data_IF_379388973988
#
_entry.id   IF_379388973988
#
_cell.length_a   1.000
_cell.length_b   1.000
_cell.length_c   1.000
_cell.angle_alpha   90.00
_cell.angle_beta   90.00
_cell.angle_gamma   90.00
#
_symmetry.space_group_name_H-M   'P 1'
#
loop_
_entity.id
_entity.type
_entity.pdbx_description
1 polymer ?
#
# COMPACT_ATOMS: atom_id res chain seq x y z
N UNK A 1 57.00 -1.36 -14.60
CA UNK A 1 55.69 -2.08 -14.96
C UNK A 1 54.68 -2.28 -13.65
N UNK A 2 53.58 -1.05 -13.15
CA UNK A 2 53.25 -0.43 -14.48
C UNK A 2 53.00 0.69 -13.18
N UNK A 3 52.23 2.11 -13.56
CA UNK A 3 51.72 3.16 -13.42
C UNK A 3 50.23 2.40 -13.16
N UNK A 4 49.84 2.46 -12.14
CA UNK A 4 48.10 2.18 -12.18
C UNK A 4 47.64 3.28 -13.17
N UNK A 5 47.19 2.93 -14.46
CA UNK A 5 46.75 3.66 -14.84
C UNK A 5 44.98 4.26 -14.42
N UNK A 6 44.99 5.49 -14.13
CA UNK A 6 43.73 6.08 -13.06
C UNK A 6 42.59 5.88 -14.25
N UNK A 7 41.65 5.11 -14.02
CA UNK A 7 40.86 4.64 -14.86
C UNK A 7 40.24 6.39 -15.07
N UNK A 8 39.97 6.55 -16.12
CA UNK A 8 39.00 8.02 -16.66
C UNK A 8 37.45 7.76 -16.57
N UNK A 9 36.98 8.68 -16.07
CA UNK A 9 35.30 8.47 -15.73
C UNK A 9 34.88 8.84 -17.30
N UNK A 10 33.58 8.60 -17.59
CA UNK A 10 33.07 8.78 -18.74
C UNK A 10 33.07 10.66 -18.67
N UNK A 11 33.10 11.31 -20.04
CA UNK A 11 32.59 12.54 -20.00
C UNK A 11 31.65 12.94 -21.07
N UNK A 12 29.99 13.47 -20.43
CA UNK A 12 29.23 13.60 -20.82
C UNK A 12 29.25 14.84 -21.81
N UNK A 13 28.73 14.99 -23.51
CA UNK A 13 29.00 16.25 -24.39
C UNK A 13 28.18 16.81 -23.77
N UNK A 14 28.49 18.16 -23.76
CA UNK A 14 27.31 19.33 -23.25
C UNK A 14 27.05 19.55 -24.44
N UNK A 15 25.53 19.96 -24.73
CA UNK A 15 24.96 20.56 -25.52
C UNK A 15 23.19 21.22 -24.76
N UNK A 16 24.33 22.22 -25.49
CA UNK A 16 23.84 23.66 -24.40
C UNK A 16 21.28 23.47 -24.85
N UNK A 17 21.20 23.21 -23.98
CA UNK A 17 19.57 23.85 -24.04
C UNK A 17 19.10 24.68 -23.11
N UNK A 18 18.22 25.80 -23.90
CA UNK A 18 17.51 27.08 -22.75
C UNK A 18 16.66 26.19 -22.35
N UNK A 19 16.37 26.79 -20.79
CA UNK A 19 14.98 26.72 -19.97
C UNK A 19 14.62 27.82 -19.56
N UNK A 20 13.65 28.49 -20.23
CA UNK A 20 12.94 29.76 -19.98
C UNK A 20 11.76 29.82 -19.47
N UNK A 21 11.64 30.16 -17.88
CA UNK A 21 10.32 30.35 -17.22
C UNK A 21 10.43 31.54 -16.23
N UNK A 22 9.54 31.98 -16.49
CA UNK A 22 9.21 33.69 -15.69
C UNK A 22 10.16 34.37 -16.09
N UNK A 23 10.53 34.67 -17.54
CA UNK A 23 11.78 35.34 -17.98
C UNK A 23 13.23 35.16 -17.55
N UNK A 24 12.82 33.79 -16.67
CA UNK A 24 14.58 33.77 -16.15
C UNK A 24 15.36 32.38 -17.55
N UNK A 25 16.67 32.34 -18.20
CA UNK A 25 16.92 31.81 -18.62
C UNK A 25 18.10 30.89 -17.96
N UNK A 26 18.11 29.33 -17.94
CA UNK A 26 18.78 28.84 -17.41
C UNK A 26 18.95 28.03 -18.38
N UNK A 27 20.66 27.71 -18.62
CA UNK A 27 21.21 26.68 -19.44
C UNK A 27 21.90 25.40 -18.94
N UNK A 28 20.94 24.43 -19.67
CA UNK A 28 21.36 22.81 -19.38
C UNK A 28 22.18 22.43 -20.86
N UNK A 29 23.66 22.33 -20.11
CA UNK A 29 24.23 21.55 -20.90
C UNK A 29 24.09 19.90 -21.13
N UNK A 30 23.26 19.77 -20.47
CA UNK A 30 23.27 17.84 -20.12
C UNK A 30 21.73 17.40 -20.73
N UNK A 31 20.62 18.43 -20.90
CA UNK A 31 19.15 18.34 -21.39
C UNK A 31 18.81 16.75 -22.05
N UNK A 32 19.54 16.89 -23.31
CA UNK A 32 19.45 15.95 -24.36
C UNK A 32 19.85 14.52 -23.37
N UNK A 33 20.46 13.84 -22.24
CA UNK A 33 20.59 13.04 -21.51
C UNK A 33 18.88 12.39 -21.00
N UNK A 34 17.84 13.25 -20.99
CA UNK A 34 16.59 12.68 -21.23
C UNK A 34 15.73 12.48 -22.18
N UNK A 35 16.44 12.00 -23.33
CA UNK A 35 16.12 11.44 -24.35
C UNK A 35 16.17 9.90 -24.59
N UNK A 36 15.42 9.16 -24.18
CA UNK A 36 16.03 7.64 -23.91
C UNK A 36 15.95 6.85 -24.68
N UNK A 37 15.62 6.70 -26.07
CA UNK A 37 15.73 6.20 -27.38
C UNK A 37 17.13 6.67 -28.09
N UNK A 38 17.59 7.66 -27.39
CA UNK A 38 18.58 8.46 -28.44
C UNK A 38 19.77 7.36 -27.83
N UNK A 39 20.72 7.14 -29.08
CA UNK A 39 22.22 6.28 -28.93
C UNK A 39 22.99 6.56 -28.42
N UNK A 40 23.05 8.11 -28.32
CA UNK A 40 24.34 8.93 -27.95
C UNK A 40 23.93 9.00 -26.08
N UNK A 41 22.67 8.46 -25.79
CA UNK A 41 22.58 8.88 -24.16
C UNK A 41 22.29 6.95 -23.67
N UNK A 42 22.41 6.20 -24.87
CA UNK A 42 22.55 4.85 -24.76
C UNK A 42 24.04 4.19 -24.27
N UNK A 43 25.01 5.06 -25.54
CA UNK A 43 26.09 5.24 -25.16
C UNK A 43 27.24 5.41 -23.81
N UNK A 44 26.18 6.46 -23.72
CA UNK A 44 27.27 7.27 -22.51
C UNK A 44 27.03 6.49 -21.08
N UNK A 45 25.29 5.84 -21.08
CA UNK A 45 24.95 4.92 -20.02
C UNK A 45 25.82 3.88 -19.86
N UNK A 46 25.99 2.90 -20.86
CA UNK A 46 27.20 1.67 -20.92
C UNK A 46 27.77 2.13 -20.84
N UNK A 47 28.63 3.41 -20.98
CA UNK A 47 30.10 3.80 -20.94
C UNK A 47 30.74 4.17 -19.33
N UNK A 48 29.05 4.46 -18.32
CA UNK A 48 29.26 5.23 -17.43
C UNK A 48 29.00 3.78 -15.93
N UNK A 49 28.48 2.26 -16.79
CA UNK A 49 28.21 1.11 -16.54
C UNK A 49 29.72 0.66 -16.73
N UNK A 50 30.42 0.71 -17.59
CA UNK A 50 31.36 -0.29 -17.64
C UNK A 50 32.70 0.80 -16.61
N UNK A 51 32.42 2.05 -16.36
CA UNK A 51 33.65 2.34 -15.64
C UNK A 51 33.02 2.05 -14.16
N UNK A 52 31.90 1.89 -14.22
CA UNK A 52 31.13 1.50 -12.66
C UNK A 52 32.21 -0.16 -12.48
N UNK A 53 31.74 -0.95 -13.23
CA UNK A 53 32.65 -2.67 -13.34
C UNK A 53 33.72 -2.51 -12.66
N UNK A 54 34.22 -1.51 -14.01
CA UNK A 54 35.95 -1.51 -13.55
C UNK A 54 36.48 -0.92 -12.39
N UNK A 55 35.37 0.05 -11.57
CA UNK A 55 36.10 0.61 -10.75
C UNK A 55 35.52 -0.34 -8.96
N UNK A 56 34.71 -0.90 -9.28
CA UNK A 56 33.87 -1.94 -8.45
C UNK A 56 34.70 -3.56 -8.36
N UNK A 57 35.54 -3.74 -9.37
CA UNK A 57 35.72 -5.22 -9.46
C UNK A 57 36.62 -5.99 -8.38
N UNK A 58 37.21 -4.45 -7.62
CA UNK A 58 37.80 -5.17 -6.54
C UNK A 58 37.12 -5.36 -5.16
N UNK A 59 35.67 -5.69 -4.94
CA UNK A 59 34.96 -5.58 -4.26
C UNK A 59 34.40 -6.73 -4.91
N UNK A 60 33.62 -7.92 -5.98
CA UNK A 60 33.12 -8.79 -6.07
C UNK A 60 33.05 -9.51 -4.79
N UNK A 61 34.24 -10.15 -4.60
CA UNK A 61 33.97 -11.10 -3.33
C UNK A 61 33.45 -10.74 -2.52
N UNK A 62 33.50 -9.21 -1.83
CA UNK A 62 32.84 -8.63 -0.80
C UNK A 62 31.14 -8.69 -1.53
N UNK A 63 30.79 -7.99 -2.20
CA UNK A 63 29.79 -8.16 -2.97
C UNK A 63 28.84 -9.16 -3.06
N UNK A 64 29.69 -10.38 -3.01
CA UNK A 64 28.97 -11.80 -3.22
C UNK A 64 28.84 -12.56 -1.92
N UNK A 65 30.03 -11.95 -0.90
CA UNK A 65 29.42 -12.45 0.55
C UNK A 65 28.30 -12.06 1.32
N UNK A 66 28.12 -10.98 0.92
CA UNK A 66 26.96 -10.11 1.21
C UNK A 66 25.66 -10.43 0.26
N UNK A 67 25.74 -10.30 -0.39
CA UNK A 67 24.73 -11.35 -1.13
C UNK A 67 24.02 -13.06 -0.44
N UNK A 68 25.19 -13.49 -0.81
CA UNK A 68 24.61 -15.09 0.16
C UNK A 68 24.55 -14.71 1.31
N UNK A 69 25.19 -13.92 2.05
CA UNK A 69 24.21 -12.83 3.93
C UNK A 69 23.54 -12.91 3.76
N UNK A 70 23.17 -11.80 3.10
CA UNK A 70 21.49 -11.14 3.09
C UNK A 70 20.35 -12.91 2.44
N UNK A 71 20.86 -13.45 1.60
CA UNK A 71 20.15 -14.19 0.96
C UNK A 71 19.58 -15.37 1.85
N UNK A 72 20.69 -15.66 2.47
CA UNK A 72 20.69 -16.88 3.95
C UNK A 72 20.08 -16.69 4.43
N UNK A 73 19.31 -15.24 4.99
CA UNK A 73 18.41 -14.74 5.96
C UNK A 73 16.71 -14.97 5.74
N UNK A 74 16.70 -15.19 4.72
CA UNK A 74 15.28 -14.90 3.84
C UNK A 74 15.41 -16.69 3.85
N UNK A 75 13.71 -16.88 4.30
CA UNK A 75 12.58 -18.03 4.26
C UNK A 75 12.24 -17.82 2.69
N UNK A 76 12.83 -18.33 2.10
CA UNK A 76 12.35 -18.73 0.77
C UNK A 76 10.67 -19.33 0.40
N UNK A 77 10.51 -20.60 1.47
CA UNK A 77 9.26 -21.23 1.46
C UNK A 77 8.56 -20.42 2.64
N UNK A 78 7.26 -19.53 2.08
CA UNK A 78 6.91 -19.16 2.93
C UNK A 78 5.45 -18.40 2.74
N UNK A 79 4.77 -18.14 3.97
CA UNK A 79 3.15 -17.95 3.50
C UNK A 79 2.70 -16.93 4.24
N UNK A 80 1.47 -16.04 3.92
CA UNK A 80 1.29 -15.04 4.94
C UNK A 80 0.69 -15.77 5.69
N UNK A 81 -0.11 -14.94 6.97
CA UNK A 81 -0.85 -15.51 7.85
C UNK A 81 -2.52 -15.42 7.62
N UNK A 82 -3.39 -16.64 7.19
CA UNK A 82 -4.43 -16.86 6.71
C UNK A 82 -5.25 -15.61 6.95
N UNK A 83 -5.92 -14.74 6.11
CA UNK A 83 -7.12 -14.15 6.85
C UNK A 83 -8.62 -14.16 6.38
N UNK A 84 -9.23 -14.39 6.84
CA UNK A 84 -11.05 -15.16 7.18
C UNK A 84 -11.90 -13.42 6.01
N UNK A 85 -12.78 -14.29 4.70
CA UNK A 85 -13.29 -12.85 4.31
C UNK A 85 -14.46 -14.12 3.26
N UNK A 86 -15.85 -13.01 3.80
CA UNK A 86 -16.75 -13.55 3.20
C UNK A 86 -17.15 -15.54 2.74
N UNK A 87 -16.63 -15.72 4.46
CA UNK A 87 -16.59 -17.48 4.86
C UNK A 87 -15.63 -18.16 3.93
N UNK A 88 -14.13 -17.75 3.76
CA UNK A 88 -13.16 -18.08 2.61
C UNK A 88 -12.24 -17.80 3.72
N UNK A 89 -10.96 -18.80 3.68
CA UNK A 89 -10.12 -18.49 4.28
C UNK A 89 -8.76 -17.72 3.02
N UNK A 90 -8.36 -17.08 2.87
CA UNK A 90 -7.36 -16.55 1.77
C UNK A 90 -5.43 -16.67 2.56
N UNK A 91 -5.13 -17.00 1.14
CA UNK A 91 -3.76 -17.36 1.36
C UNK A 91 -2.91 -16.89 0.25
N UNK A 92 -1.49 -16.19 0.79
CA UNK A 92 -0.23 -16.19 -0.31
C UNK A 92 0.43 -16.90 0.31
N UNK A 93 0.87 -18.00 -1.37
CA UNK A 93 2.57 -18.65 -0.61
C UNK A 93 3.37 -18.55 -1.96
N UNK A 94 4.84 -18.74 -1.01
CA UNK A 94 6.10 -18.28 -1.67
C UNK A 94 6.68 -20.09 -1.75
N UNK A 95 7.19 -20.30 -2.78
CA UNK A 95 7.76 -21.79 -2.92
C UNK A 95 8.91 -21.50 -3.23
N UNK A 96 10.03 -22.23 -2.56
CA UNK A 96 12.07 -21.97 -3.12
C UNK A 96 11.79 -22.62 -4.19
N UNK A 97 13.05 -21.73 -4.75
CA UNK A 97 12.96 -21.35 -6.50
C UNK A 97 12.29 -20.85 -7.17
N UNK A 98 11.03 -20.24 -6.45
CA UNK A 98 10.35 -19.57 -7.65
C UNK A 98 10.08 -18.53 -7.37
N UNK A 99 10.00 -17.71 -8.21
CA UNK A 99 9.86 -15.92 -8.17
C UNK A 99 8.58 -15.45 -7.72
N UNK A 100 7.39 -15.96 -8.02
CA UNK A 100 5.89 -15.18 -7.83
C UNK A 100 5.28 -16.27 -7.41
N UNK A 101 4.22 -15.32 -6.31
CA UNK A 101 3.25 -15.96 -5.59
C UNK A 101 2.51 -16.69 -6.11
N UNK A 102 1.90 -17.70 -5.30
CA UNK A 102 0.38 -18.49 -5.38
C UNK A 102 -1.00 -18.07 -4.38
N UNK A 103 -1.62 -17.77 -4.83
CA UNK A 103 -3.10 -17.42 -4.35
C UNK A 103 -3.95 -18.64 -4.20
N UNK A 104 -4.34 -19.03 -2.76
CA UNK A 104 -5.56 -19.77 -3.20
C UNK A 104 -6.00 -19.55 -1.83
N UNK A 105 -7.12 -20.52 -1.59
CA UNK A 105 -8.46 -20.01 -0.46
C UNK A 105 -8.87 -21.53 0.01
N UNK A 106 -9.29 -21.33 0.89
CA UNK A 106 -10.44 -22.33 1.74
C UNK A 106 -11.37 -22.33 2.58
N UNK A 107 -12.74 -22.89 2.01
CA UNK A 107 -13.81 -22.48 3.11
C UNK A 107 -14.59 -22.94 3.83
N UNK A 108 -14.93 -21.92 4.22
CA UNK A 108 -14.98 -21.86 6.52
C UNK A 108 -14.52 -22.09 7.17
N UNK A 109 -13.17 -23.78 6.98
CA UNK A 109 -11.95 -23.83 7.90
C UNK A 109 -10.52 -23.85 7.25
N UNK A 110 -9.71 -23.66 7.90
CA UNK A 110 -8.28 -24.40 7.48
C UNK A 110 -7.74 -25.66 7.37
N UNK A 111 -8.52 -26.26 8.13
CA UNK A 111 -8.86 -27.92 7.88
C UNK A 111 -9.47 -28.31 6.19
N UNK A 112 -10.21 -27.35 5.61
CA UNK A 112 -11.02 -28.06 4.28
C UNK A 112 -10.22 -27.92 3.28
N UNK A 113 -10.37 -28.84 2.19
CA UNK A 113 -9.70 -28.39 1.18
C UNK A 113 -8.94 -27.24 0.16
N UNK A 114 -7.84 -27.10 0.47
CA UNK A 114 -7.39 -25.91 -1.00
C UNK A 114 -7.92 -25.82 -2.13
N UNK A 115 -8.37 -24.47 -2.08
CA UNK A 115 -8.63 -23.89 -3.95
C UNK A 115 -7.76 -22.85 -4.19
N UNK A 116 -7.10 -23.59 -5.50
CA UNK A 116 -6.00 -22.77 -5.99
C UNK A 116 -6.82 -21.70 -7.02
N UNK A 117 -6.47 -20.25 -6.54
CA UNK A 117 -6.78 -19.26 -7.36
C UNK A 117 -6.08 -18.69 -8.63
N UNK A 118 -4.33 -18.63 -8.48
CA UNK A 118 -3.73 -18.87 -9.04
C UNK A 118 -2.21 -19.34 -8.90
N UNK A 119 -1.47 -19.76 -10.06
CA UNK A 119 -0.18 -19.91 -9.82
C UNK A 119 0.49 -18.82 -10.66
N UNK A 120 1.04 -17.89 -10.18
CA UNK A 120 1.49 -16.69 -10.80
C UNK A 120 2.84 -17.29 -11.65
N UNK A 121 3.71 -18.12 -11.28
CA UNK A 121 5.05 -19.15 -11.59
C UNK A 121 4.60 -19.45 -13.18
N UNK A 122 3.47 -20.08 -13.20
CA UNK A 122 2.92 -21.32 -14.24
C UNK A 122 2.86 -19.97 -15.72
N UNK A 123 1.83 -18.41 -15.07
CA UNK A 123 1.43 -17.43 -15.53
C UNK A 123 2.72 -16.62 -16.37
N UNK A 124 3.41 -16.53 -15.55
CA UNK A 124 4.61 -15.66 -16.01
C UNK A 124 5.43 -16.64 -16.97
N UNK A 125 5.47 -17.60 -17.23
CA UNK A 125 6.77 -18.44 -18.03
C UNK A 125 6.79 -17.84 -19.33
N UNK A 126 5.81 -16.91 -19.81
CA UNK A 126 5.82 -16.76 -21.48
C UNK A 126 6.28 -14.95 -21.41
N UNK A 127 6.81 -14.28 -20.25
CA UNK A 127 6.71 -12.91 -20.15
C UNK A 127 8.33 -12.83 -19.17
N UNK A 128 9.45 -11.89 -19.54
CA UNK A 128 9.86 -11.10 -19.38
C UNK A 128 9.60 -10.41 -17.98
N UNK A 129 8.44 -9.98 -18.01
CA UNK A 129 8.00 -9.31 -16.74
C UNK A 129 6.64 -10.04 -16.32
N UNK A 130 6.47 -10.19 -15.41
CA UNK A 130 4.81 -10.39 -14.74
C UNK A 130 4.46 -9.99 -13.72
N UNK A 131 2.90 -9.09 -13.61
CA UNK A 131 2.38 -8.93 -12.45
C UNK A 131 0.87 -8.98 -12.31
N UNK A 132 0.60 -9.62 -11.18
CA UNK A 132 -0.67 -9.92 -10.53
C UNK A 132 -1.24 -9.49 -10.04
N UNK A 133 -2.34 -8.08 -10.24
CA UNK A 133 -2.84 -7.22 -9.08
C UNK A 133 -4.14 -7.52 -8.47
N UNK A 134 -4.67 -6.60 -7.42
CA UNK A 134 -6.34 -6.20 -7.59
C UNK A 134 -7.34 -7.65 -7.44
N UNK A 135 -6.74 -8.68 -7.28
CA UNK A 135 -7.97 -9.91 -7.00
C UNK A 135 -8.83 -8.96 -5.93
N UNK A 136 -10.22 -9.29 -6.90
CA UNK A 136 -11.52 -8.95 -6.07
C UNK A 136 -12.47 -9.87 -6.38
N UNK A 137 -13.22 -10.78 -5.15
CA UNK A 137 -14.26 -11.51 -5.18
C UNK A 137 -15.43 -11.24 -5.06
N UNK A 138 -16.03 -11.43 -6.06
CA UNK A 138 -17.70 -11.29 -6.31
C UNK A 138 -18.15 -11.95 -4.42
N UNK A 139 -19.38 -11.25 -4.89
CA UNK A 139 -20.13 -11.56 -3.13
C UNK A 139 -20.34 -12.68 -2.92
N UNK A 140 -20.70 -13.21 -3.84
CA UNK A 140 -21.14 -14.77 -3.83
C UNK A 140 -20.15 -15.70 -3.76
N UNK A 141 -18.90 -15.38 -4.11
CA UNK A 141 -17.69 -15.84 -4.16
C UNK A 141 -17.52 -17.09 -5.12
N UNK A 142 -18.04 -16.94 -6.40
CA UNK A 142 -17.81 -17.60 -7.36
C UNK A 142 -17.21 -16.73 -9.12
N UNK A 143 -16.94 -15.76 -8.49
CA UNK A 143 -16.15 -15.34 -9.57
C UNK A 143 -15.10 -14.34 -9.10
N UNK A 144 -13.67 -14.21 -9.73
CA UNK A 144 -12.41 -12.96 -9.30
C UNK A 144 -12.23 -12.25 -10.52
N UNK A 145 -11.95 -10.78 -10.34
CA UNK A 145 -11.34 -9.81 -11.02
C UNK A 145 -10.29 -9.86 -10.59
N UNK A 146 -9.16 -9.56 -11.33
CA UNK A 146 -7.39 -9.29 -11.18
C UNK A 146 -7.03 -8.86 -12.40
N UNK A 147 -6.47 -7.83 -12.30
CA UNK A 147 -5.57 -7.66 -13.28
C UNK A 147 -4.11 -8.30 -13.47
N UNK A 148 -3.40 -8.24 -14.83
CA UNK A 148 -2.34 -8.48 -15.35
C UNK A 148 -1.36 -7.35 -15.95
N UNK A 149 -0.33 -6.93 -15.64
CA UNK A 149 0.78 -6.28 -16.94
C UNK A 149 2.03 -6.90 -16.70
N UNK A 150 2.36 -7.03 -18.14
CA UNK A 150 3.42 -8.19 -18.42
C UNK A 150 4.47 -7.25 -18.82
N UNK A 151 4.61 -6.20 -19.05
CA UNK A 151 5.15 -4.87 -19.56
C UNK A 151 6.30 -4.04 -18.86
N UNK A 152 5.65 -4.10 -17.44
CA UNK A 152 5.86 -3.43 -16.50
C UNK A 152 5.81 -1.65 -16.54
N UNK A 153 4.98 -1.32 -16.70
CA UNK A 153 4.74 -0.05 -17.25
C UNK A 153 3.30 0.30 -16.33
N UNK A 154 2.97 -0.66 -15.02
CA UNK A 154 1.92 -0.74 -14.34
C UNK A 154 0.39 0.05 -15.08
N UNK A 155 0.00 -0.92 -15.80
CA UNK A 155 -0.64 -1.00 -16.98
C UNK A 155 -1.48 -2.41 -17.38
N UNK A 156 -2.70 -2.67 -16.50
CA UNK A 156 -3.09 -3.34 -16.46
C UNK A 156 -4.44 -3.47 -17.19
N UNK A 157 -4.58 -5.34 -17.55
CA UNK A 157 -5.84 -5.94 -18.59
C UNK A 157 -6.16 -6.41 -17.63
N UNK A 158 -7.44 -5.92 -16.78
CA UNK A 158 -8.33 -6.37 -16.13
C UNK A 158 -9.33 -8.07 -16.66
N UNK A 159 -9.17 -9.31 -15.85
CA UNK A 159 -9.53 -9.93 -16.54
C UNK A 159 -10.48 -10.97 -15.51
N UNK A 160 -11.78 -11.92 -15.71
CA UNK A 160 -12.48 -12.00 -14.81
C UNK A 160 -12.67 -13.54 -15.04
N UNK A 161 -12.51 -14.74 -13.87
CA UNK A 161 -12.44 -15.86 -13.67
C UNK A 161 -13.38 -16.51 -13.08
N UNK A 162 -14.12 -17.13 -13.67
CA UNK A 162 -15.05 -18.06 -13.04
C UNK A 162 -14.50 -18.78 -11.71
N UNK A 163 -14.68 -19.34 -11.14
CA UNK A 163 -13.89 -20.17 -9.76
C UNK A 163 -14.47 -21.49 -9.63
N UNK A 164 -15.96 -21.47 -10.03
CA UNK A 164 -16.69 -22.76 -10.11
C UNK A 164 -16.43 -23.85 -11.01
N UNK A 165 -15.79 -23.17 -12.18
CA UNK A 165 -15.10 -23.66 -13.77
C UNK A 165 -13.63 -23.68 -13.54
N UNK A 166 -13.18 -22.50 -13.11
CA UNK A 166 -11.73 -22.50 -13.08
C UNK A 166 -11.14 -22.17 -14.55
N UNK A 167 -12.43 -21.33 -15.04
CA UNK A 167 -12.09 -20.78 -16.63
C UNK A 167 -12.27 -19.01 -16.58
N UNK A 168 -11.09 -18.48 -17.13
CA UNK A 168 -11.12 -17.28 -17.45
C UNK A 168 -12.65 -17.17 -18.58
N UNK A 169 -13.62 -15.76 -18.35
CA UNK A 169 -14.32 -15.21 -19.10
C UNK A 169 -13.37 -15.05 -20.41
N UNK A 170 -14.45 -14.49 -21.10
CA UNK A 170 -13.74 -13.66 -22.00
C UNK A 170 -14.25 -12.31 -22.68
N UNK A 171 -14.32 -11.73 -21.08
CA UNK A 171 -14.26 -10.25 -20.95
C UNK A 171 -13.05 -10.19 -20.39
N UNK A 172 -12.46 -9.22 -20.69
CA UNK A 172 -10.78 -8.72 -21.11
C UNK A 172 -11.17 -6.63 -21.09
N UNK A 173 -10.49 -6.41 -20.23
CA UNK A 173 -10.36 -4.67 -19.57
C UNK A 173 -8.81 -3.69 -19.90
N UNK A 174 -9.13 -3.80 -21.22
CA UNK A 174 -7.75 -3.22 -21.00
C UNK A 174 -7.50 -1.55 -20.77
N UNK A 175 -5.79 -1.19 -20.47
CA UNK A 175 -5.42 0.50 -19.98
C UNK A 175 -6.17 0.50 -18.45
N UNK A 176 -6.07 -0.36 -17.42
CA UNK A 176 -6.39 -0.24 -16.11
C UNK A 176 -5.31 0.02 -15.17
N UNK A 177 -5.77 0.42 -13.96
CA UNK A 177 -5.45 0.27 -12.86
C UNK A 177 -4.88 -0.85 -12.03
N UNK A 178 -5.77 -2.05 -13.19
CA UNK A 178 -6.09 -3.14 -12.13
C UNK A 178 -6.93 -3.51 -11.31
N UNK A 179 -7.11 -2.19 -10.57
CA UNK A 179 -8.40 -2.25 -9.50
C UNK A 179 -9.54 -2.93 -10.07
N UNK A 180 -10.31 -3.21 -8.76
CA UNK A 180 -11.65 -3.04 -9.42
C UNK A 180 -12.75 -2.87 -7.82
N UNK A 181 -14.25 -3.20 -8.17
CA UNK A 181 -15.03 -3.14 -6.94
C UNK A 181 -16.40 -3.65 -7.60
N UNK A 182 -16.59 -5.10 -7.19
CA UNK A 182 -17.55 -5.35 -7.81
C UNK A 182 -19.32 -5.21 -6.75
N UNK A 183 -20.09 -4.57 -7.62
CA UNK A 183 -21.79 -4.29 -6.85
C UNK A 183 -22.27 -5.59 -6.34
N UNK A 184 -23.26 -5.38 -5.84
CA UNK A 184 -23.65 -6.76 -4.98
C UNK A 184 -24.60 -7.77 -5.52
N UNK A 185 -24.66 -7.42 -7.01
CA UNK A 185 -25.50 -8.64 -7.70
C UNK A 185 -24.37 -9.18 -8.31
N UNK A 186 -23.74 -9.19 -8.08
CA UNK A 186 -22.64 -10.37 -8.63
C UNK A 186 -22.23 -10.56 -10.10
N UNK A 187 -22.30 -9.29 -11.00
CA UNK A 187 -22.76 -9.39 -12.26
C UNK A 187 -21.92 -7.56 -12.77
N UNK A 188 -21.73 -6.88 -12.06
CA UNK A 188 -21.13 -5.55 -12.40
C UNK A 188 -19.93 -5.08 -11.57
N UNK A 189 -19.20 -4.58 -12.50
CA UNK A 189 -17.53 -3.79 -11.65
C UNK A 189 -17.71 -2.99 -12.55
N UNK A 190 -17.11 -2.19 -11.26
CA UNK A 190 -16.70 -0.88 -11.74
C UNK A 190 -15.04 -0.46 -11.50
N UNK A 191 -14.03 0.14 -12.49
CA UNK A 191 -13.13 -0.08 -12.39
C UNK A 191 -11.94 0.86 -13.13
N UNK A 192 -10.53 1.19 -13.02
CA UNK A 192 -10.55 2.86 -13.39
C UNK A 192 -9.90 2.38 -14.68
N UNK A 193 -10.11 3.33 -15.59
CA UNK A 193 -9.09 3.41 -16.55
C UNK A 193 -8.34 4.65 -16.55
N UNK A 194 -6.84 4.90 -17.36
CA UNK A 194 -5.98 5.57 -17.09
C UNK A 194 -6.19 6.94 -18.67
N UNK A 195 -5.61 7.77 -18.18
CA UNK A 195 -5.08 8.83 -19.56
C UNK A 195 -4.05 8.10 -20.33
N UNK A 196 -4.36 7.78 -21.39
CA UNK A 196 -3.11 7.35 -22.60
C UNK A 196 -1.41 7.76 -23.03
N UNK A 197 -1.61 8.85 -22.63
CA UNK A 197 0.03 9.64 -22.05
C UNK A 197 0.74 9.60 -21.56
N UNK A 198 -0.15 10.34 -20.08
CA UNK A 198 -0.01 10.28 -18.61
C UNK A 198 -0.61 9.19 -18.27
N UNK A 199 -0.54 8.31 -17.98
CA UNK A 199 -1.06 7.07 -17.31
C UNK A 199 -1.86 7.61 -16.02
N UNK A 200 -2.04 8.60 -16.05
CA UNK A 200 -3.22 9.10 -14.47
C UNK A 200 -4.46 8.26 -14.95
N UNK A 201 -4.91 7.86 -13.92
CA UNK A 201 -5.99 7.38 -13.52
C UNK A 201 -7.43 8.58 -13.23
N UNK A 202 -8.35 8.40 -14.83
CA UNK A 202 -8.99 9.40 -14.39
C UNK A 202 -10.43 9.51 -14.85
N UNK A 203 -10.47 8.15 -15.57
CA UNK A 203 -12.00 8.23 -15.99
C UNK A 203 -12.62 6.48 -14.81
N UNK A 204 -13.92 6.59 -14.32
CA UNK A 204 -14.57 5.01 -14.01
C UNK A 204 -15.77 4.55 -14.87
N UNK A 205 -15.24 3.48 -15.29
CA UNK A 205 -16.53 2.68 -15.87
C UNK A 205 -17.29 1.76 -15.07
N UNK A 206 -18.17 1.22 -15.65
CA UNK A 206 -19.38 0.50 -14.77
C UNK A 206 -19.16 -0.81 -16.43
N UNK A 207 -18.66 -2.03 -15.73
CA UNK A 207 -18.73 -3.08 -16.81
C UNK A 207 -19.89 -3.94 -16.34
N UNK A 208 -20.38 -4.86 -17.31
CA UNK A 208 -21.30 -5.85 -16.67
C UNK A 208 -20.73 -6.65 -17.56
N UNK A 209 -20.52 -8.31 -17.26
CA UNK A 209 -20.10 -9.82 -17.23
C UNK A 209 -21.11 -9.65 -18.81
N UNK A 210 -19.83 -10.38 -19.65
CA UNK A 210 -21.22 -10.62 -20.67
C UNK A 210 -21.46 -9.52 -22.01
N UNK A 211 -21.53 -8.02 -21.67
CA UNK A 211 -21.42 -7.21 -22.17
C UNK A 211 -20.28 -6.17 -23.02
N UNK A 212 -20.25 -5.93 -24.14
CA UNK A 212 -18.67 -5.63 -25.05
C UNK A 212 -19.01 -4.01 -24.43
N UNK A 213 -19.52 -3.07 -24.08
CA UNK A 213 -19.89 -1.96 -24.08
C UNK A 213 -19.87 -1.55 -22.31
N UNK A 214 -19.08 -0.69 -21.95
CA UNK A 214 -18.83 -0.30 -20.90
C UNK A 214 -19.32 1.05 -20.81
N UNK A 215 -20.09 1.25 -19.33
CA UNK A 215 -20.76 2.94 -19.49
C UNK A 215 -19.54 3.86 -18.79
N UNK A 216 -19.27 4.32 -19.20
CA UNK A 216 -18.46 5.69 -18.58
C UNK A 216 -19.40 6.40 -17.19
N UNK A 217 -19.22 6.47 -16.11
CA UNK A 217 -19.74 6.73 -14.63
C UNK A 217 -19.22 7.85 -13.88
N UNK A 218 -17.90 8.33 -14.32
CA UNK A 218 -17.27 9.50 -13.76
C UNK A 218 -16.57 9.95 -14.39
N UNK A 219 -15.40 10.92 -14.72
CA UNK A 219 -14.32 11.36 -15.41
C UNK A 219 -13.66 12.83 -14.57
N UNK A 220 -12.34 12.25 -13.98
CA UNK A 220 -11.44 13.86 -13.57
C UNK A 220 -11.56 14.42 -14.42
N UNK A 221 -12.03 15.41 -14.71
CA UNK A 221 -11.39 16.99 -15.12
C UNK A 221 -9.93 17.60 -14.44
N UNK A 222 -9.58 17.80 -13.26
CA UNK A 222 -8.70 17.97 -12.86
C UNK A 222 -7.29 17.32 -12.95
N UNK A 223 -6.36 17.57 -13.76
CA UNK A 223 -5.15 16.74 -13.97
C UNK A 223 -4.39 16.38 -12.90
N UNK A 224 -4.83 17.31 -11.65
CA UNK A 224 -3.92 16.90 -10.28
C UNK A 224 -4.43 16.38 -9.68
N UNK A 225 -5.86 15.47 -9.77
CA UNK A 225 -6.45 14.70 -8.73
C UNK A 225 -5.88 13.43 -9.86
N UNK A 226 -5.82 11.73 -8.54
CA UNK A 226 -6.48 10.50 -9.28
C UNK A 226 -7.55 10.37 -8.85
N UNK A 227 -8.04 9.44 -9.37
CA UNK A 227 -9.21 8.26 -8.81
C UNK A 227 -8.91 7.08 -8.50
N UNK A 228 -9.83 6.60 -7.97
CA UNK A 228 -10.05 5.23 -7.68
C UNK A 228 -11.47 4.82 -7.19
N UNK A 229 -11.55 3.50 -7.21
CA UNK A 229 -13.28 2.92 -6.71
C UNK A 229 -12.69 1.80 -6.05
N UNK A 230 -13.52 2.18 -4.96
CA UNK A 230 -13.87 0.49 -3.94
C UNK A 230 -15.83 0.49 -3.24
N UNK A 231 -14.84 -0.84 -2.56
CA UNK A 231 -16.45 -0.98 -1.41
C UNK A 231 -16.41 -0.55 0.00
N UNK A 232 -17.35 0.02 0.53
CA UNK A 232 -16.93 0.26 1.86
C UNK A 232 -17.36 -1.46 2.45
N UNK A 233 -16.73 -1.21 3.68
CA UNK A 233 -16.17 -2.40 4.41
C UNK A 233 -17.91 -3.07 4.88
N UNK A 234 -18.68 -1.96 5.07
CA UNK A 234 -20.26 -2.61 5.61
C UNK A 234 -21.22 -3.27 4.32
N UNK A 235 -20.72 -2.71 3.17
CA UNK A 235 -20.86 -3.70 1.82
C UNK A 235 -22.16 -2.54 1.14
N UNK A 236 -22.33 -1.84 1.43
CA UNK A 236 -23.74 -0.81 1.68
C UNK A 236 -23.84 0.41 0.19
N UNK A 237 -22.09 0.44 0.16
CA UNK A 237 -21.76 1.56 -0.76
C UNK A 237 -20.70 1.04 -1.74
N UNK A 238 -21.14 1.38 -3.00
CA UNK A 238 -19.57 1.22 -4.08
C UNK A 238 -19.29 3.09 -3.61
N UNK A 239 -17.85 2.86 -3.62
CA UNK A 239 -17.10 4.48 -3.50
C UNK A 239 -16.10 5.29 -4.54
N UNK A 240 -16.59 6.22 -5.09
CA UNK A 240 -15.42 7.03 -6.09
C UNK A 240 -14.73 7.53 -4.96
N UNK A 241 -13.11 7.72 -4.97
CA UNK A 241 -12.40 8.33 -4.05
C UNK A 241 -11.82 9.17 -5.18
N UNK A 242 -11.42 10.53 -5.49
CA UNK A 242 -10.97 11.93 -5.84
C UNK A 242 -9.91 12.34 -4.82
N UNK A 243 -9.10 12.45 -5.13
CA UNK A 243 -7.39 12.49 -4.29
C UNK A 243 -6.50 13.36 -4.76
N UNK A 244 -5.86 14.61 -4.21
CA UNK A 244 -4.73 15.27 -4.71
C UNK A 244 -3.86 15.19 -3.34
N UNK A 245 -2.75 15.76 -3.25
CA UNK A 245 -2.29 15.74 -2.39
C UNK A 245 -1.98 16.74 -1.44
N UNK A 246 -3.48 17.71 -1.03
CA UNK A 246 -3.56 18.74 -0.20
C UNK A 246 -5.70 18.51 -0.14
N UNK A 247 -6.10 18.06 -0.79
CA UNK A 247 -7.90 17.66 -1.04
C UNK A 247 -8.43 16.85 -1.58
N UNK A 248 -9.59 15.92 -0.92
CA UNK A 248 -9.80 14.89 -1.41
C UNK A 248 -11.45 15.16 -1.79
N UNK A 249 -12.64 14.52 -2.29
CA UNK A 249 -13.59 14.37 -2.95
C UNK A 249 -14.28 13.02 -2.61
N UNK A 250 -15.53 12.50 -2.53
CA UNK A 250 -15.93 11.06 -2.48
C UNK A 250 -17.40 11.42 -3.10
N UNK A 251 -17.18 10.13 -3.88
CA UNK A 251 -19.10 10.55 -4.55
C UNK A 251 -19.25 8.22 -4.07
N UNK A 252 -20.30 8.48 -4.18
CA UNK A 252 -21.13 7.20 -2.77
C UNK A 252 -22.20 6.57 -4.04
N UNK A 253 -22.46 5.52 -4.39
CA UNK A 253 -23.36 4.88 -4.85
C UNK A 253 -24.06 3.48 -4.09
N UNK A 254 -25.02 3.42 -3.74
CA UNK A 254 -25.78 2.41 -3.21
C UNK A 254 -25.32 0.84 -4.05
N UNK A 255 -24.70 -0.22 -3.78
CA UNK A 255 -24.05 -0.81 -4.39
C UNK A 255 -25.00 -2.46 -4.40
N UNK A 256 -26.39 -2.08 -3.86
CA UNK A 256 -27.14 -3.02 -4.41
C UNK A 256 -27.84 -2.40 -5.52
N UNK A 257 -27.65 -1.58 -5.93
CA UNK A 257 -28.44 -0.43 -6.90
C UNK A 257 -27.39 -0.27 -7.94
N UNK A 258 -26.83 -0.99 -8.81
CA UNK A 258 -25.72 -0.38 -9.24
C UNK A 258 -25.62 0.35 -10.66
N UNK A 259 -26.79 0.25 -11.13
CA UNK A 259 -27.28 1.46 -12.20
C UNK A 259 -27.83 2.49 -12.18
N UNK A 260 -27.73 3.00 -10.75
CA UNK A 260 -28.08 4.20 -10.28
C UNK A 260 -26.69 5.21 -10.28
N UNK A 261 -27.13 6.50 -9.86
CA UNK A 261 -26.04 7.49 -10.20
C UNK A 261 -25.47 8.07 -8.78
N UNK A 262 -24.18 8.33 -9.03
CA UNK A 262 -22.59 8.26 -7.98
C UNK A 262 -23.24 9.58 -7.49
N UNK A 263 -23.55 9.98 -6.31
CA UNK A 263 -23.71 11.08 -5.50
C UNK A 263 -22.66 11.45 -5.10
N UNK A 264 -22.45 12.88 -4.76
CA UNK A 264 -21.23 13.64 -4.44
C UNK A 264 -21.27 13.60 -2.87
N UNK A 265 -20.50 12.91 -2.07
CA UNK A 265 -20.45 12.75 -0.59
C UNK A 265 -20.20 14.04 -0.16
N UNK A 266 -19.16 15.24 -0.16
CA UNK A 266 -19.61 16.56 0.51
C UNK A 266 -18.16 16.88 -1.21
N UNK A 267 -19.02 18.37 -1.43
CA UNK A 267 -18.01 18.48 -2.34
C UNK A 267 -16.85 19.23 -2.15
N UNK A 268 -15.78 19.16 -3.16
CA UNK A 268 -14.56 19.28 -2.93
C UNK A 268 -13.94 21.06 -2.14
N UNK A 269 -13.52 21.03 -1.05
CA UNK A 269 -12.85 22.54 -0.87
C UNK A 269 -11.47 22.66 -0.40
N UNK A 270 -11.06 23.61 -1.05
CA UNK A 270 -9.56 23.31 -1.29
C UNK A 270 -8.65 23.34 0.31
N UNK A 271 -8.25 22.28 0.49
CA UNK A 271 -7.22 21.91 1.68
C UNK A 271 -7.95 21.43 2.51
N UNK A 272 -9.11 20.65 2.27
CA UNK A 272 -9.88 19.62 3.08
C UNK A 272 -8.93 18.37 2.33
N UNK A 273 -8.39 17.64 3.07
CA UNK A 273 -8.43 16.83 3.47
C UNK A 273 -9.24 15.30 4.14
N UNK A 274 -10.14 14.36 3.73
CA UNK A 274 -10.86 14.24 4.29
C UNK A 274 -10.79 12.03 3.83
N UNK A 275 -11.58 11.24 4.80
CA UNK A 275 -11.60 9.82 4.15
C UNK A 275 -12.73 9.72 4.87
N UNK A 276 -13.24 8.87 4.57
CA UNK A 276 -14.92 7.60 4.93
C UNK A 276 -14.73 6.75 5.07
N UNK A 277 -15.61 6.40 6.03
CA UNK A 277 -15.63 4.65 6.08
C UNK A 277 -17.14 4.60 6.59
N UNK A 278 -17.85 3.46 6.50
CA UNK A 278 -18.96 3.53 6.86
C UNK A 278 -19.49 2.27 7.76
N UNK A 279 -20.45 2.51 8.50
CA UNK A 279 -21.16 1.62 9.76
C UNK A 279 -22.29 2.11 9.75
N UNK A 280 -23.18 1.19 9.72
CA UNK A 280 -24.89 1.35 10.22
C UNK A 280 -25.68 2.20 9.26
N UNK A 281 -25.80 3.42 10.11
CA UNK A 281 -26.31 4.33 9.40
C UNK A 281 -25.53 5.29 9.20
N UNK A 282 -24.44 5.37 9.16
CA UNK A 282 -23.53 6.69 9.71
C UNK A 282 -21.82 6.28 8.53
N UNK A 283 -21.84 7.35 8.49
CA UNK A 283 -20.26 7.41 7.69
C UNK A 283 -19.78 7.71 8.93
N UNK A 284 -18.11 7.63 8.80
CA UNK A 284 -17.25 8.25 9.76
C UNK A 284 -16.06 8.84 8.86
N UNK A 285 -15.65 9.66 9.44
CA UNK A 285 -15.20 10.85 8.40
C UNK A 285 -13.62 10.97 9.54
N UNK A 286 -12.63 11.09 8.96
CA UNK A 286 -11.07 11.36 9.11
C UNK A 286 -10.90 12.82 8.92
N UNK A 287 -11.06 14.16 9.29
CA UNK A 287 -10.66 14.95 8.47
C UNK A 287 -9.89 16.26 9.10
N UNK A 288 -9.62 16.77 8.05
CA UNK A 288 -8.81 18.12 8.92
C UNK A 288 -9.68 19.21 8.86
N UNK A 289 -10.99 19.31 8.45
CA UNK A 289 -11.90 20.29 8.55
C UNK A 289 -11.31 21.27 10.30
N UNK A 290 -11.60 22.77 10.22
CA UNK A 290 -11.54 23.62 11.31
C UNK A 290 -9.87 23.53 11.29
N UNK A 291 -9.46 23.91 10.83
CA UNK A 291 -8.02 23.43 11.03
C UNK A 291 -7.42 22.48 11.74
N UNK A 292 -7.65 21.06 11.84
CA UNK A 292 -7.33 19.97 12.30
C UNK A 292 -6.62 19.63 11.85
N UNK A 293 -5.50 20.17 11.51
CA UNK A 293 -4.23 19.70 10.69
C UNK A 293 -3.37 18.60 11.85
N UNK A 294 -3.81 17.37 12.52
CA UNK A 294 -4.02 16.43 13.24
C UNK A 294 -4.72 15.47 12.74
N UNK A 295 -5.83 16.26 12.21
CA UNK A 295 -6.94 15.50 11.94
C UNK A 295 -7.87 15.31 13.59
N UNK A 296 -9.12 14.68 12.72
CA UNK A 296 -10.51 14.65 13.82
C UNK A 296 -11.37 13.24 13.47
N UNK A 297 -11.63 12.88 14.31
CA UNK A 297 -13.06 12.02 13.49
C UNK A 297 -14.08 12.51 13.79
N UNK A 298 -14.91 12.85 12.60
CA UNK A 298 -16.48 13.25 13.06
C UNK A 298 -17.33 11.89 11.97
N UNK A 299 -18.91 11.81 12.21
CA UNK A 299 -19.48 11.32 11.52
C UNK A 299 -20.53 12.15 11.21
N UNK A 300 -21.12 11.42 10.22
CA UNK A 300 -22.80 12.09 9.61
C UNK A 300 -23.32 10.71 9.07
N UNK A 301 -24.99 11.07 8.96
CA UNK A 301 -25.91 9.72 8.26
C UNK A 301 -26.00 9.93 7.00
N UNK A 302 -26.09 8.59 6.98
CA UNK A 302 -25.49 8.37 5.58
C UNK A 302 -26.57 9.00 4.81
N UNK A 303 -27.74 9.46 4.10
CA UNK A 303 -28.66 10.34 3.80
C UNK A 303 -28.57 11.85 4.13
N UNK A 304 -27.46 12.40 4.70
CA UNK A 304 -26.90 13.83 4.98
C UNK A 304 -25.69 13.96 4.88
N UNK A 305 -25.10 13.69 3.83
CA UNK A 305 -23.47 13.48 3.84
C UNK A 305 -22.75 14.94 3.96
N UNK A 306 -23.58 15.93 3.98
CA UNK A 306 -22.80 17.23 3.38
C UNK A 306 -22.16 17.84 4.88
N UNK A 307 -20.90 18.47 4.90
CA UNK A 307 -19.70 18.57 5.27
C UNK A 307 -20.80 19.98 6.83
N UNK A 308 -21.90 20.36 6.42
CA UNK A 308 -22.45 21.06 7.85
C UNK A 308 -23.39 19.63 8.90
N UNK A 309 -23.55 18.68 8.57
CA UNK A 309 -24.17 17.78 9.47
C UNK A 309 -23.37 17.41 9.83
N UNK A 310 -21.60 17.50 9.87
CA UNK A 310 -20.75 16.72 10.43
C UNK A 310 -20.66 16.51 11.98
N UNK A 311 -20.83 15.88 12.63
CA UNK A 311 -20.94 15.54 14.00
C UNK A 311 -19.34 15.12 14.63
N UNK A 312 -18.91 15.72 16.04
CA UNK A 312 -17.65 15.22 16.52
C UNK A 312 -17.84 13.94 16.78
N UNK A 313 -16.98 13.24 16.71
CA UNK A 313 -16.67 12.05 17.45
C UNK A 313 -15.20 11.71 18.40
N UNK A 314 -14.23 12.22 17.79
CA UNK A 314 -13.21 11.92 18.35
C UNK A 314 -12.92 14.06 18.22
N UNK A 315 -12.07 14.79 19.20
CA UNK A 315 -11.66 16.02 18.62
C UNK A 315 -10.38 16.09 18.33
N UNK A 316 -10.17 17.32 17.87
CA UNK A 316 -8.88 17.29 17.34
C UNK A 316 -7.50 17.10 18.40
N UNK A 317 -6.47 16.68 18.27
CA UNK A 317 -5.63 17.00 19.49
C UNK A 317 -3.85 17.15 18.56
N UNK A 318 -3.37 18.60 19.28
CA UNK A 318 -2.09 19.00 19.01
C UNK A 318 -1.17 18.42 19.30
N UNK A 319 -1.00 17.59 19.66
CA UNK A 319 0.29 16.68 19.84
C UNK A 319 -0.38 14.71 19.32
N UNK A 320 -1.09 14.93 18.45
CA UNK A 320 -2.08 13.08 18.17
C UNK A 320 -2.36 13.50 16.60
N UNK A 321 -1.86 12.84 15.62
CA UNK A 321 -2.42 12.56 14.35
C UNK A 321 -3.37 11.58 14.58
N UNK A 322 -3.99 11.56 14.17
CA UNK A 322 -5.10 10.84 13.17
C UNK A 322 -4.91 10.28 12.33
N UNK A 323 -4.12 8.81 11.83
CA UNK A 323 -3.70 8.35 10.66
C UNK A 323 -4.47 7.86 9.82
N UNK A 324 -5.46 7.21 10.67
CA UNK A 324 -6.65 6.23 10.20
C UNK A 324 -7.53 5.22 10.93
N UNK A 325 -8.37 4.67 10.72
CA UNK A 325 -9.30 3.82 11.48
C UNK A 325 -9.77 3.20 10.71
N UNK A 326 -9.73 1.93 11.60
CA UNK A 326 -10.68 -0.02 11.37
C UNK A 326 -11.69 0.12 11.98
N UNK A 327 -12.84 0.06 11.70
CA UNK A 327 -14.35 -0.59 12.16
C UNK A 327 -14.60 -2.23 12.03
N UNK A 328 -15.06 -2.40 12.99
CA UNK A 328 -15.60 -3.48 13.92
C UNK A 328 -16.67 -3.21 14.08
N UNK A 329 -17.58 -4.44 14.52
CA UNK A 329 -19.19 -4.57 14.63
C UNK A 329 -19.40 -4.08 16.35
N UNK A 330 -18.22 -4.26 17.00
CA UNK A 330 -18.41 -3.81 18.77
C UNK A 330 -17.46 -2.82 19.34
N UNK A 331 -16.48 -2.46 18.22
CA UNK A 331 -15.67 -1.59 18.39
C UNK A 331 -14.56 -1.25 17.00
N UNK A 332 -14.22 0.21 17.67
CA UNK A 332 -13.39 1.19 16.55
C UNK A 332 -11.91 1.03 17.29
N UNK A 333 -10.86 1.05 15.96
CA UNK A 333 -9.40 0.76 16.17
C UNK A 333 -8.89 1.74 15.77
N UNK A 334 -8.59 3.07 16.20
CA UNK A 334 -8.17 4.10 15.94
C UNK A 334 -6.20 4.27 15.70
N UNK A 335 -5.78 4.28 14.67
CA UNK A 335 -4.51 4.49 14.57
C UNK A 335 -4.02 6.08 14.66
N UNK A 336 -3.12 5.56 15.63
CA UNK A 336 -2.90 7.69 16.23
C UNK A 336 -1.33 7.10 15.84
N UNK A 337 -0.85 8.45 16.19
CA UNK A 337 0.84 9.40 15.83
C UNK A 337 1.09 10.14 17.42
N UNK A 338 1.77 9.86 18.17
CA UNK A 338 1.83 10.85 19.10
C UNK A 338 3.64 10.82 19.34
N UNK A 339 4.46 11.66 19.51
CA UNK A 339 5.82 11.95 19.59
C UNK A 339 6.27 10.89 18.39
N UNK A 340 6.03 11.23 17.38
CA UNK A 340 6.51 10.18 16.19
C UNK A 340 6.64 8.44 16.21
N UNK A 341 5.36 8.23 17.37
CA UNK A 341 5.39 6.72 17.41
C UNK A 341 4.14 6.68 17.63
N UNK A 342 3.83 5.06 16.35
CA UNK A 342 2.35 4.91 15.95
C UNK A 342 1.64 4.66 17.45
N UNK A 343 0.27 3.72 17.63
CA UNK A 343 -0.23 4.12 18.84
C UNK A 343 -1.72 3.69 18.19
N UNK A 344 -1.98 2.57 18.76
CA UNK A 344 -3.56 1.56 18.25
C UNK A 344 -4.47 1.95 19.54
N UNK A 345 -5.46 2.79 19.36
CA UNK A 345 -6.51 3.05 20.39
C UNK A 345 -7.67 2.12 20.14
N UNK A 346 -8.43 1.12 20.86
CA UNK A 346 -9.51 0.32 21.14
C UNK A 346 -10.73 0.61 21.54
N UNK A 347 -11.33 1.40 20.81
CA UNK A 347 -12.64 1.87 21.46
C UNK A 347 -13.84 1.01 21.31
N UNK A 348 -14.98 1.45 22.08
CA UNK A 348 -16.40 0.13 22.00
C UNK A 348 -16.89 1.49 21.37
N UNK A 349 -17.87 0.84 20.73
CA UNK A 349 -19.18 1.42 20.14
C UNK A 349 -19.91 2.55 21.11
N UNK A 350 -20.16 1.60 22.46
CA UNK A 350 -21.12 1.70 23.52
C UNK A 350 -20.52 2.49 24.50
N UNK A 351 -19.24 3.02 24.56
CA UNK A 351 -18.42 4.05 24.75
C UNK A 351 -17.70 3.23 26.83
N UNK A 352 -18.20 1.65 26.76
CA UNK A 352 -17.44 0.88 27.74
C UNK A 352 -16.23 0.61 28.03
N UNK A 353 -15.05 0.84 26.85
CA UNK A 353 -13.68 0.29 26.89
C UNK A 353 -13.25 1.50 25.93
N UNK A 354 -12.43 1.93 26.43
CA UNK A 354 -11.44 2.94 25.40
C UNK A 354 -10.20 2.63 26.41
N UNK A 355 -9.28 2.25 25.11
CA UNK A 355 -7.56 1.64 26.11
C UNK A 355 -6.67 2.07 24.69
N UNK A 356 -5.54 1.96 24.74
CA UNK A 356 -3.84 2.37 24.13
C UNK A 356 -3.30 0.35 24.10
N UNK A 357 -3.43 -0.26 22.81
CA UNK A 357 -2.11 -1.51 23.12
C UNK A 357 -0.89 -0.62 23.39
N UNK A 358 -0.51 -1.84 24.64
CA UNK A 358 0.34 -1.57 24.91
C UNK A 358 2.16 -2.09 23.99
N UNK A 359 2.91 -0.99 24.00
CA UNK A 359 4.29 -1.25 23.20
C UNK A 359 5.14 -0.96 24.42
N UNK A 360 6.50 -1.67 23.83
CA UNK A 360 7.45 -1.61 25.16
C UNK A 360 8.80 -1.29 24.75
N UNK A 361 8.99 -0.84 23.46
CA UNK A 361 10.33 -0.37 23.13
C UNK A 361 10.18 0.80 22.24
N UNK A 362 11.09 2.00 22.04
CA UNK A 362 11.47 3.11 21.77
C UNK A 362 11.20 3.68 20.39
N UNK A 363 11.50 2.51 19.82
CA UNK A 363 11.88 2.49 18.28
C UNK A 363 11.39 1.32 17.36
N UNK A 364 9.67 1.20 17.80
CA UNK A 364 8.83 0.56 17.05
C UNK A 364 8.23 1.33 15.82
N UNK A 365 7.69 0.30 15.24
CA UNK A 365 6.12 0.61 14.34
C UNK A 365 5.31 -0.84 14.64
N UNK A 366 4.23 0.00 14.49
CA UNK A 366 2.69 -0.67 14.45
C UNK A 366 1.85 0.11 13.71
N UNK A 367 1.33 -1.16 13.47
CA UNK A 367 0.15 -0.84 12.29
C UNK A 367 -0.94 -1.79 12.10
N UNK A 368 -2.16 -1.33 11.99
CA UNK A 368 -3.44 -2.42 11.46
C UNK A 368 -3.00 -3.01 10.57
N UNK A 369 -3.21 -4.31 10.44
CA UNK A 369 -3.26 -5.34 9.23
C UNK A 369 -4.57 -5.48 8.56
N UNK A 370 -4.11 -6.59 7.97
CA UNK A 370 -6.07 -7.61 7.13
C UNK A 370 -6.94 -7.42 8.12
N UNK A 371 -7.90 -6.78 8.42
CA UNK A 371 -8.87 -6.86 9.43
C UNK A 371 -10.31 -6.92 8.59
N UNK A 372 -10.28 -7.43 7.14
CA UNK A 372 -11.16 -7.56 6.54
C UNK A 372 -12.72 -8.38 6.84
N UNK A 373 -12.75 -9.26 7.81
CA UNK A 373 -13.98 -9.68 8.69
C UNK A 373 -14.13 -8.15 9.52
N UNK A 374 -15.93 -8.30 9.13
CA UNK A 374 -17.10 -7.31 10.38
C UNK A 374 -16.73 -7.77 11.59
N UNK A 375 -17.85 -8.66 11.83
CA UNK A 375 -18.05 -9.66 12.74
C UNK A 375 -16.95 -10.04 13.51
N UNK A 376 -16.25 -9.44 14.36
CA UNK A 376 -15.21 -10.37 14.92
C UNK A 376 -14.06 -9.23 16.06
N UNK A 377 -14.14 -9.80 17.28
CA UNK A 377 -13.30 -9.07 18.62
C UNK A 377 -11.68 -9.31 18.16
N UNK A 378 -11.50 -9.66 16.97
CA UNK A 378 -9.69 -10.06 16.92
C UNK A 378 -9.60 -8.90 15.58
N UNK A 379 -8.36 -8.15 16.20
CA UNK A 379 -7.64 -7.07 15.76
C UNK A 379 -6.69 -7.71 15.03
N UNK A 380 -6.20 -7.45 14.01
CA UNK A 380 -4.70 -8.30 13.82
C UNK A 380 -4.11 -6.81 13.29
N UNK A 381 -2.72 -6.56 13.58
CA UNK A 381 -1.67 -6.07 13.50
C UNK A 381 -0.24 -6.23 13.35
N UNK A 382 0.53 -5.28 12.46
CA UNK A 382 1.83 -5.79 11.82
C UNK A 382 2.71 -4.76 13.64
N UNK A 383 3.84 -5.58 14.16
CA UNK A 383 4.65 -4.73 14.69
C UNK A 383 5.79 -5.36 14.43
N UNK A 384 6.74 -4.45 14.22
CA UNK A 384 8.28 -4.50 14.55
C UNK A 384 9.21 -3.45 15.12
N UNK A 385 10.46 -3.59 15.17
CA UNK A 385 11.36 -2.77 16.15
C UNK A 385 12.28 -2.66 15.08
N UNK A 386 13.27 -1.80 15.52
CA UNK A 386 15.37 -2.21 15.04
C UNK A 386 15.64 -3.19 15.47
N UNK A 387 14.90 -3.86 16.59
CA UNK A 387 16.03 -5.08 17.26
C UNK A 387 14.99 -6.08 17.29
N UNK A 388 13.85 -6.01 16.89
CA UNK A 388 12.72 -7.17 17.06
C UNK A 388 12.00 -7.26 15.58
N UNK A 389 12.36 -8.74 14.56
CA UNK A 389 11.86 -8.61 13.11
C UNK A 389 10.42 -8.86 13.31
N UNK A 390 9.57 -8.10 12.07
CA UNK A 390 8.24 -8.26 12.05
C UNK A 390 7.05 -9.47 12.20
N UNK A 391 6.30 -9.21 13.33
CA UNK A 391 5.34 -9.99 13.74
C UNK A 391 3.77 -9.71 13.08
N UNK A 392 3.36 -10.56 12.75
CA UNK A 392 1.72 -10.09 12.63
C UNK A 392 1.05 -11.05 13.71
N UNK A 393 0.40 -9.75 14.75
CA UNK A 393 -0.49 -10.37 16.04
C UNK A 393 -1.66 -10.37 16.08
N UNK A 394 -2.42 -11.36 17.10
CA UNK A 394 -3.85 -11.24 16.91
C UNK A 394 -4.06 -11.02 17.96
N UNK A 395 -5.16 -9.86 18.44
CA UNK A 395 -5.45 -9.43 19.88
C UNK A 395 -6.73 -9.30 19.89
N UNK A 396 -6.93 -10.37 21.00
CA UNK A 396 -8.53 -9.74 21.49
C UNK A 396 -8.85 -8.55 22.19
N UNK A 397 -9.32 -7.74 21.28
CA UNK A 397 -10.26 -6.75 21.95
C UNK A 397 -10.62 -7.11 22.99
N UNK A 398 -11.30 -7.91 23.41
CA UNK A 398 -13.07 -7.82 24.37
C UNK A 398 -11.74 -8.71 26.10
N UNK A 399 -10.90 -9.53 25.87
CA UNK A 399 -10.43 -10.64 26.56
C UNK A 399 -8.85 -9.81 26.57
N UNK A 400 -8.34 -8.45 25.74
CA UNK A 400 -7.26 -8.11 25.96
C UNK A 400 -5.96 -8.75 26.00
N UNK A 401 -6.11 -10.23 25.29
CA UNK A 401 -5.18 -11.53 24.98
C UNK A 401 -4.42 -11.20 24.04
N UNK A 402 -3.11 -11.47 23.67
CA UNK A 402 -2.55 -11.27 22.34
C UNK A 402 -2.00 -13.03 22.04
N UNK A 403 -1.93 -13.22 20.96
CA UNK A 403 -0.97 -14.44 20.05
C UNK A 403 -0.45 -13.75 18.97
N UNK A 404 1.13 -14.20 18.89
CA UNK A 404 1.56 -14.20 17.48
C UNK A 404 1.44 -15.07 16.50
N UNK A 405 0.50 -14.94 15.47
CA UNK A 405 0.39 -15.67 14.28
C UNK A 405 1.35 -15.73 13.55
N UNK A 406 2.60 -15.01 13.35
CA UNK A 406 3.56 -15.36 12.54
C UNK A 406 4.33 -14.48 12.72
N UNK A 407 5.77 -14.80 13.29
CA UNK A 407 7.04 -13.63 13.18
C UNK A 407 7.97 -14.10 12.05
N UNK A 408 8.25 -13.01 11.48
CA UNK A 408 9.09 -13.41 10.48
C UNK A 408 10.55 -14.04 11.31
N UNK A 409 10.97 -15.20 10.17
CA UNK A 409 12.18 -16.32 10.77
C UNK A 409 13.53 -15.47 10.04
N UNK A 410 14.26 -15.04 10.37
CA UNK A 410 15.91 -14.53 9.75
C UNK A 410 16.56 -15.88 10.17
N UNK A 411 16.26 -16.54 8.98
CA UNK A 411 17.57 -17.78 8.82
C UNK A 411 19.13 -17.60 8.90
N UNK A 412 19.90 -18.20 8.76
CA UNK A 412 21.51 -17.90 8.28
C UNK A 412 22.18 -18.46 9.94
N UNK A 413 21.22 -18.49 11.14
CA UNK A 413 22.09 -18.90 12.41
C UNK A 413 23.00 -18.03 13.07
N UNK A 414 23.03 -17.18 12.82
CA UNK A 414 23.99 -15.61 13.03
C UNK A 414 22.88 -14.43 13.74
N UNK A 415 21.75 -14.88 13.73
CA UNK A 415 21.06 -13.96 14.03
C UNK A 415 20.10 -13.74 15.17
N UNK A 416 20.67 -13.27 16.17
CA UNK A 416 19.82 -12.87 17.31
C UNK A 416 19.09 -11.56 18.26
N UNK A 417 17.93 -11.79 18.09
CA UNK A 417 17.62 -10.27 18.90
C UNK A 417 18.39 -9.41 20.12
N UNK A 418 19.12 -10.65 20.76
CA UNK A 418 19.30 -10.24 21.82
C UNK A 418 21.05 -9.75 21.56
N UNK A 419 21.25 -9.85 20.36
CA UNK A 419 22.83 -8.93 20.34
C UNK A 419 23.05 -7.49 19.80
N UNK A 420 21.32 -7.02 19.66
CA UNK A 420 21.25 -5.60 19.46
C UNK A 420 20.23 -5.29 20.12
N UNK A 421 20.84 -3.89 20.44
CA UNK A 421 20.17 -2.86 21.18
C UNK A 421 20.14 -1.65 20.30
N UNK A 422 18.79 -0.79 20.98
CA UNK A 422 18.49 0.14 20.45
C UNK A 422 18.00 1.29 20.99
N UNK A 423 17.99 3.01 20.38
CA UNK A 423 17.60 3.39 21.44
C UNK A 423 17.20 4.60 20.65
N UNK A 424 16.04 5.57 21.30
CA UNK A 424 15.52 6.99 20.52
C UNK A 424 16.17 8.27 21.39
N UNK A 425 17.30 8.96 19.92
CA UNK A 425 17.48 10.30 20.49
C UNK A 425 17.12 11.30 19.83
N UNK A 426 17.17 12.55 20.56
CA UNK A 426 16.41 13.35 20.14
C UNK A 426 18.07 14.80 19.63
N UNK A 427 18.10 15.03 18.36
CA UNK A 427 18.69 16.22 17.79
C UNK A 427 18.15 17.38 17.95
N UNK A 428 18.53 18.42 18.55
CA UNK A 428 18.28 20.05 18.64
C UNK A 428 18.86 20.55 17.35
N UNK A 429 17.65 21.15 16.78
CA UNK A 429 17.90 21.84 15.51
C UNK A 429 18.53 23.28 15.76
N UNK A 430 18.69 24.00 15.02
CA UNK A 430 19.28 25.40 15.32
C UNK A 430 18.21 25.91 15.76
N UNK A 431 16.66 26.19 15.68
CA UNK A 431 16.05 26.89 15.82
C UNK A 431 14.96 26.26 16.66
N UNK A 432 15.81 24.99 17.19
CA UNK A 432 15.88 24.25 19.22
C UNK A 432 14.34 23.53 18.50
N UNK A 433 14.33 23.10 17.59
CA UNK A 433 13.36 22.03 17.32
C UNK A 433 13.59 20.46 17.44
N UNK A 434 13.22 19.45 18.42
CA UNK A 434 13.51 18.28 18.82
C UNK A 434 13.29 17.57 17.40
N UNK A 435 14.72 17.24 17.03
CA UNK A 435 14.34 15.49 15.47
C UNK A 435 14.58 14.24 16.14
N UNK A 436 13.99 13.98 16.54
CA UNK A 436 13.80 12.04 16.85
C UNK A 436 14.36 11.59 16.04
N UNK A 437 15.57 10.64 16.43
CA UNK A 437 16.39 9.69 15.61
C UNK A 437 16.28 8.37 16.45
N UNK A 438 16.01 7.47 15.47
CA UNK A 438 15.83 6.37 16.12
C UNK A 438 17.12 5.49 15.68
N UNK A 439 17.73 4.73 16.54
CA UNK A 439 19.66 4.17 16.20
C UNK A 439 19.32 2.91 16.50
N UNK A 440 19.95 1.78 15.85
CA UNK A 440 20.16 0.40 16.14
C UNK A 440 21.69 0.07 15.79
N UNK A 441 22.23 -0.83 17.10
CA UNK A 441 24.18 -0.93 16.66
C UNK A 441 23.84 -2.45 17.63
N UNK A 442 24.85 -3.32 17.55
CA UNK A 442 25.47 -4.19 18.12
C UNK A 442 25.44 -4.15 19.66
N UNK A 443 25.65 -4.71 20.77
CA UNK A 443 25.43 -4.60 22.08
C UNK A 443 26.53 -4.41 22.46
N UNK A 444 27.70 -5.54 21.49
CA UNK A 444 29.02 -5.09 22.03
C UNK A 444 29.98 -4.10 20.82
N UNK A 445 29.84 -3.39 19.96
CA UNK A 445 29.75 -1.79 19.40
C UNK A 445 30.01 -1.25 20.80
N UNK A 446 31.66 -1.09 21.64
CA UNK A 446 31.46 0.35 22.07
C UNK A 446 31.70 1.99 21.19
N UNK A 447 30.79 2.36 22.06
CA UNK A 447 30.07 3.91 21.13
C UNK A 447 31.15 4.64 20.95
N UNK A 448 32.14 5.03 20.50
CA UNK A 448 33.25 5.98 19.63
C UNK A 448 33.42 6.37 18.38
N UNK A 449 33.81 7.76 18.15
CA UNK A 449 33.76 8.50 17.08
C UNK A 449 34.67 7.76 15.73
N UNK A 450 35.06 6.48 15.93
CA UNK A 450 35.42 5.70 15.37
C UNK A 450 34.67 5.18 14.58
N UNK A 451 33.66 4.62 15.07
CA UNK A 451 32.19 3.32 14.73
C UNK A 451 31.97 3.98 13.20
N UNK A 452 31.99 3.45 12.19
CA UNK A 452 31.13 3.96 11.37
C UNK A 452 29.58 4.42 11.57
N UNK A 453 29.06 5.23 11.44
CA UNK A 453 27.71 5.28 11.56
C UNK A 453 26.83 5.50 9.88
#
# INVERSE_FOLDING_TARGET
MNKTDKLEAPVAKKILKELVIHGDTRLDPYYWLNERDNPEVIAYLNAENAYYEQQTAHYEDFKEALFIEMKSRIKEDDQSVPYKYNGYWYITKYVKGKDYPIYSRKKESLDNPEELLFDCNEMAKAHSYFRLVGLTISPDNKRVAYGIDTSGRRNYTIYIKDLETNTVLEDSIENTTGSSAWANDNNTLFYVKKHETTLRPYQIYRHTIGKKEDVLVYEEQDNTFGIAVYKSKSKKFLIIACYSTTTNEYHILNANEPQGVFKVFQERIKGLEYSISHYNDHFYIVTNKDDATNFKLMKTKDDCCTIDHWEEVLPHRADTLIEHIDIFKDFLVVSERTNGLNQLRVMRWDNSTDYYLPFNDETYTAFTGTNVEFDTHLLRFGYNSLTTPSSVIEFNMQTKTQRILKEQEVLGGKFDKNNYMSERLWAVAEDGTKIPMSLVHRKDVKKSKQNPV
#
